data_IF_606829637052
#
_entry.id   IF_606829637052
#
_cell.length_a   1.000
_cell.length_b   1.000
_cell.length_c   1.000
_cell.angle_alpha   90.00
_cell.angle_beta   90.00
_cell.angle_gamma   90.00
#
_symmetry.space_group_name_H-M   'P 1'
#
loop_
_entity.id
_entity.type
_entity.pdbx_description
1 polymer ?
#
# COMPACT_ATOMS: atom_id res chain seq x y z
N UNK A 1 -10.21 14.99 15.33
CA UNK A 1 -9.53 14.40 14.62
C UNK A 1 -10.36 14.37 13.51
N UNK A 2 -10.06 15.23 12.17
CA UNK A 2 -11.30 15.26 10.98
C UNK A 2 -11.36 14.05 10.16
N UNK A 3 -11.57 12.73 10.86
CA UNK A 3 -11.74 11.75 9.77
C UNK A 3 -13.29 11.21 8.92
N UNK A 4 -14.09 12.42 9.97
CA UNK A 4 -15.37 12.41 10.28
C UNK A 4 -16.47 12.44 8.88
N UNK A 5 -16.36 12.68 7.66
CA UNK A 5 -16.11 13.00 6.57
C UNK A 5 -16.54 11.65 5.25
N UNK A 6 -15.53 10.84 5.14
CA UNK A 6 -15.49 9.76 4.43
C UNK A 6 -15.94 8.54 4.93
N UNK A 7 -16.79 8.02 3.69
CA UNK A 7 -17.84 7.20 4.27
C UNK A 7 -16.63 5.84 4.22
N UNK A 8 -17.26 4.96 5.43
CA UNK A 8 -16.49 3.43 6.05
C UNK A 8 -17.53 2.53 5.22
N UNK A 9 -18.24 2.65 3.95
CA UNK A 9 -19.33 2.00 3.50
C UNK A 9 -18.47 0.89 2.69
N UNK A 10 -18.42 -0.85 2.75
CA UNK A 10 -17.78 -1.48 1.81
C UNK A 10 -17.92 -1.34 0.13
N UNK A 11 -16.55 -1.24 -0.63
CA UNK A 11 -16.94 -0.78 -2.04
C UNK A 11 -17.66 -1.24 -2.55
N UNK A 12 -18.97 -0.37 -2.92
CA UNK A 12 -19.54 -0.48 -3.81
C UNK A 12 -19.37 -1.27 -5.29
N UNK A 13 -20.50 -2.02 -5.65
CA UNK A 13 -20.47 -2.78 -7.23
C UNK A 13 -20.06 -1.51 -8.29
N UNK A 14 -20.20 -0.75 -8.04
CA UNK A 14 -20.22 0.46 -9.13
C UNK A 14 -18.58 0.94 -8.85
N UNK A 15 -18.04 0.99 -7.84
CA UNK A 15 -16.43 1.56 -7.30
C UNK A 15 -15.48 0.48 -7.73
N UNK A 16 -16.01 -1.07 -7.85
CA UNK A 16 -15.04 -2.28 -8.70
C UNK A 16 -15.23 -2.21 -9.39
N UNK A 17 -16.04 -1.14 -10.49
CA UNK A 17 -15.90 -1.30 -12.14
C UNK A 17 -15.28 -0.38 -12.61
N UNK A 18 -14.26 -0.24 -12.96
CA UNK A 18 -12.99 0.62 -13.18
C UNK A 18 -11.23 -0.20 -13.86
N UNK A 19 -10.67 0.56 -13.96
CA UNK A 19 -9.30 0.24 -14.37
C UNK A 19 -8.80 -0.43 -13.49
N UNK A 20 -8.52 0.42 -12.67
CA UNK A 20 -8.56 0.01 -10.91
C UNK A 20 -9.17 -0.62 -10.18
N UNK A 21 -10.26 -0.70 -10.49
CA UNK A 21 -11.17 -1.45 -9.53
C UNK A 21 -11.24 -2.39 -9.43
N UNK A 22 -10.92 -3.30 -10.35
CA UNK A 22 -10.45 -4.79 -10.25
C UNK A 22 -9.60 -5.30 -9.87
N UNK A 23 -8.67 -4.14 -9.07
CA UNK A 23 -7.68 -4.56 -8.53
C UNK A 23 -8.00 -5.05 -7.05
N UNK A 24 -9.28 -4.36 -6.55
CA UNK A 24 -9.68 -4.68 -5.56
C UNK A 24 -11.49 -5.22 -4.56
N UNK A 25 -11.83 -5.45 -6.07
CA UNK A 25 -13.07 -5.55 -6.37
C UNK A 25 -13.33 -7.21 -6.05
N UNK A 26 -12.45 -8.00 -5.79
CA UNK A 26 -12.55 -9.20 -5.37
C UNK A 26 -12.36 -8.88 -4.46
N UNK A 27 -11.45 -8.44 -3.15
CA UNK A 27 -11.41 -8.34 -2.01
C UNK A 27 -12.94 -7.76 -1.15
N UNK A 28 -13.40 -7.25 -2.16
CA UNK A 28 -14.35 -6.59 -1.58
C UNK A 28 -15.97 -7.28 -0.87
N UNK A 29 -16.13 -8.16 -1.31
CA UNK A 29 -17.22 -9.22 -0.98
C UNK A 29 -16.32 -10.19 0.35
N UNK A 30 -14.89 -9.89 0.91
CA UNK A 30 -14.70 -10.89 1.99
C UNK A 30 -15.22 -10.64 2.89
N UNK A 31 -15.56 -11.51 4.00
CA UNK A 31 -15.90 -11.12 5.47
C UNK A 31 -14.53 -11.16 6.55
N UNK A 32 -13.60 -11.71 6.12
CA UNK A 32 -12.48 -12.05 6.93
C UNK A 32 -11.34 -10.54 6.59
N UNK A 33 -11.04 -9.91 7.50
CA UNK A 33 -9.97 -8.79 7.38
C UNK A 33 -8.95 -9.45 7.73
N UNK A 34 -7.66 -8.04 7.76
CA UNK A 34 -6.43 -8.61 8.74
C UNK A 34 -6.33 -8.13 10.13
N UNK A 35 -6.15 -8.91 11.15
CA UNK A 35 -6.05 -8.68 12.59
C UNK A 35 -6.38 -7.58 13.22
N UNK A 36 -5.47 -6.79 12.98
CA UNK A 36 -5.52 -5.45 13.33
C UNK A 36 -6.03 -4.25 12.40
N UNK A 37 -6.81 -3.77 12.71
CA UNK A 37 -7.04 -2.31 11.56
C UNK A 37 -5.88 -1.29 11.60
N UNK A 38 -6.08 -0.54 10.48
CA UNK A 38 -5.14 0.13 10.15
C UNK A 38 -4.56 1.76 11.39
N UNK A 39 -6.28 2.04 12.38
CA UNK A 39 -5.89 2.65 13.22
C UNK A 39 -4.65 1.92 14.33
N UNK A 40 -5.16 0.67 14.62
CA UNK A 40 -4.19 0.02 15.57
C UNK A 40 -2.62 0.14 15.36
N UNK A 41 -2.44 -0.46 14.30
CA UNK A 41 -1.43 -0.94 13.50
C UNK A 41 0.07 0.12 13.89
N UNK A 42 -0.21 1.34 14.28
CA UNK A 42 0.99 2.23 14.57
C UNK A 42 1.18 1.57 15.97
N UNK A 43 0.35 1.21 16.86
CA UNK A 43 0.17 0.68 18.52
C UNK A 43 0.67 -0.83 18.87
N UNK A 44 0.48 -1.82 17.44
CA UNK A 44 0.47 -2.84 17.76
C UNK A 44 2.29 -2.83 16.93
N UNK A 45 2.76 -2.10 15.98
CA UNK A 45 3.76 -2.05 15.40
C UNK A 45 4.86 -1.28 15.37
N UNK A 46 4.60 -0.79 16.35
CA UNK A 46 5.38 1.05 16.28
C UNK A 46 6.70 1.05 15.28
N UNK A 47 7.38 0.03 15.89
CA UNK A 47 8.71 -0.17 14.84
C UNK A 47 8.48 0.28 13.28
N UNK A 48 7.84 -0.86 12.89
CA UNK A 48 7.46 -1.19 11.82
C UNK A 48 7.12 0.62 10.73
N UNK A 49 6.08 0.57 11.46
CA UNK A 49 4.95 1.87 11.22
C UNK A 49 6.46 2.93 10.97
N UNK A 50 7.00 3.72 12.41
CA UNK A 50 8.09 4.56 12.36
C UNK A 50 9.00 4.20 11.25
N UNK A 51 9.73 2.89 11.32
CA UNK A 51 10.66 2.58 9.98
C UNK A 51 10.07 3.12 8.64
N UNK A 52 8.46 2.81 8.22
CA UNK A 52 7.91 2.86 6.68
C UNK A 52 8.19 5.07 6.37
N UNK A 53 8.18 5.41 7.84
CA UNK A 53 7.81 6.55 7.81
C UNK A 53 9.09 7.21 7.58
N UNK A 54 10.81 6.81 7.61
CA UNK A 54 11.99 7.22 7.87
C UNK A 54 12.80 6.88 6.72
N UNK A 55 12.55 5.32 6.46
CA UNK A 55 13.20 4.74 4.90
C UNK A 55 12.05 4.28 4.22
N UNK A 56 11.20 4.88 3.23
CA UNK A 56 9.84 4.23 2.64
C UNK A 56 10.69 3.04 1.80
N UNK A 57 12.02 3.04 1.10
CA UNK A 57 12.22 2.65 0.30
C UNK A 57 12.74 1.14 1.05
N UNK A 58 13.71 1.15 2.16
CA UNK A 58 13.94 0.10 2.64
C UNK A 58 12.98 -0.62 3.35
N UNK A 59 12.06 -0.20 4.03
CA UNK A 59 10.55 -0.62 4.38
C UNK A 59 9.67 -1.61 3.87
N UNK A 60 9.87 -0.86 2.52
CA UNK A 60 9.21 -1.13 1.63
C UNK A 60 9.51 -3.02 0.68
N UNK A 61 11.18 -2.69 0.57
CA UNK A 61 11.82 -3.86 0.27
C UNK A 61 12.23 -5.01 1.16
N UNK A 62 11.86 -4.44 2.33
CA UNK A 62 11.90 -5.52 3.39
C UNK A 62 10.50 -6.46 3.38
N UNK A 63 9.73 -5.89 3.93
CA UNK A 63 8.03 -6.05 3.78
C UNK A 63 7.88 -6.95 2.56
N UNK A 64 8.35 -6.03 1.43
CA UNK A 64 7.65 -7.18 0.34
C UNK A 64 8.96 -8.38 0.14
N UNK A 65 10.13 -8.45 0.62
CA UNK A 65 10.94 -9.50 0.81
C UNK A 65 10.00 -10.58 1.52
N UNK A 66 9.58 -10.18 2.67
CA UNK A 66 8.86 -10.82 3.97
C UNK A 66 7.63 -11.54 3.63
N UNK A 67 6.84 -10.56 2.88
CA UNK A 67 5.59 -11.54 2.12
C UNK A 67 5.87 -12.14 1.40
N UNK A 68 7.30 -12.04 0.42
CA UNK A 68 7.16 -12.98 -0.79
C UNK A 68 7.63 -14.38 -0.19
N UNK A 69 8.32 -14.38 1.23
CA UNK A 69 9.08 -15.99 1.51
C UNK A 69 8.29 -16.30 2.29
N UNK A 70 7.31 -15.16 2.57
CA UNK A 70 6.01 -16.33 3.81
C UNK A 70 5.33 -17.05 3.02
N UNK A 71 4.96 -16.52 1.50
CA UNK A 71 3.69 -17.26 0.90
C UNK A 71 4.92 -18.36 0.20
N UNK A 72 5.89 -18.18 -0.07
CA UNK A 72 6.60 -19.39 -0.95
C UNK A 72 8.43 -19.43 -0.16
N UNK A 73 8.36 -20.24 0.90
CA UNK A 73 10.07 -20.73 1.55
C UNK A 73 10.89 -21.04 0.54
N UNK A 74 11.92 -20.09 0.65
CA UNK A 74 13.13 -20.21 0.08
C UNK A 74 12.92 -19.35 -1.67
N UNK A 75 12.08 -19.14 -2.14
CA UNK A 75 11.73 -18.48 -3.29
C UNK A 75 12.60 -17.12 -3.49
N UNK A 76 12.71 -16.37 -1.93
CA UNK A 76 14.31 -15.06 -2.18
C UNK A 76 13.20 -14.18 -3.05
N UNK A 77 14.05 -13.31 -4.36
CA UNK A 77 12.81 -12.65 -5.10
C UNK A 77 12.53 -13.19 -6.30
N UNK A 78 12.59 -14.39 -6.51
CA UNK A 78 12.21 -15.30 -7.86
C UNK A 78 10.83 -14.89 -7.96
N UNK A 79 9.85 -14.86 -7.24
CA UNK A 79 8.31 -14.28 -6.96
C UNK A 79 8.03 -13.09 -7.60
N UNK A 80 9.16 -12.08 -7.30
CA UNK A 80 8.76 -10.82 -7.49
C UNK A 80 8.31 -10.41 -9.17
N UNK A 81 7.10 -9.37 -8.94
CA UNK A 81 6.30 -8.61 -9.80
C UNK A 81 6.58 -7.51 -9.69
N UNK A 82 7.01 -6.77 -10.60
CA UNK A 82 6.26 -5.13 -10.12
C UNK A 82 5.02 -4.95 -10.15
N UNK A 83 4.59 -4.24 -8.97
CA UNK A 83 3.16 -3.83 -8.88
C UNK A 83 2.33 -5.07 -8.34
N UNK A 84 2.87 -6.28 -8.36
CA UNK A 84 2.47 -7.87 -8.38
C UNK A 84 1.88 -8.27 -9.67
N UNK A 85 1.74 -7.25 -10.58
CA UNK A 85 0.81 -7.67 -11.42
C UNK A 85 -0.81 -7.23 -11.47
N UNK A 86 -0.92 -6.49 -9.87
CA UNK A 86 -2.29 -6.29 -9.72
C UNK A 86 -2.83 -5.11 -10.01
N UNK A 87 -1.90 -4.20 -10.60
CA UNK A 87 -2.74 -2.83 -11.19
C UNK A 87 -2.31 -2.73 -12.63
N UNK A 88 -3.20 -2.22 -13.39
CA UNK A 88 -3.12 -2.51 -14.86
C UNK A 88 -1.58 -1.86 -14.97
N UNK A 89 -0.84 -1.95 -16.47
CA UNK A 89 -0.33 -0.81 -17.07
C UNK A 89 -0.66 0.48 -17.13
N UNK A 90 0.21 1.64 -16.60
CA UNK A 90 0.02 2.70 -17.26
C UNK A 90 1.17 3.47 -18.10
N UNK A 91 0.33 3.35 -19.49
CA UNK A 91 1.69 4.21 -20.74
C UNK A 91 2.68 3.29 -21.00
N UNK A 92 3.84 2.93 -20.49
CA UNK A 92 5.11 2.32 -21.05
C UNK A 92 5.23 1.18 -19.93
N UNK A 93 4.86 1.30 -18.77
CA UNK A 93 4.70 0.22 -18.09
C UNK A 93 3.69 -0.59 -17.78
N UNK A 94 4.40 -1.82 -17.73
CA UNK A 94 3.55 -3.41 -17.85
C UNK A 94 3.74 -3.69 -17.12
N UNK A 95 3.23 -3.87 -16.14
CA UNK A 95 3.96 -4.69 -14.54
C UNK A 95 3.79 -6.12 -14.51
N UNK A 96 4.83 -7.12 -15.05
CA UNK A 96 5.39 -8.25 -14.86
C UNK A 96 5.72 -8.90 -16.48
N UNK A 97 6.05 -7.85 -17.21
CA UNK A 97 6.57 -7.74 -18.69
C UNK A 97 7.48 -7.33 -18.99
N UNK A 98 7.86 -6.75 -17.89
CA UNK A 98 9.69 -5.31 -18.02
C UNK A 98 10.73 -6.62 -17.32
N UNK A 99 10.78 -7.58 -17.93
CA UNK A 99 12.17 -9.00 -17.00
C UNK A 99 12.51 -8.50 -16.05
N UNK A 100 11.55 -8.09 -14.88
CA UNK A 100 11.75 -7.98 -14.06
C UNK A 100 12.57 -9.23 -13.37
N UNK A 101 12.20 -10.43 -13.40
CA UNK A 101 12.85 -11.50 -12.82
C UNK A 101 14.61 -11.44 -13.02
N UNK A 102 15.85 -10.29 -14.31
CA UNK A 102 17.16 -10.34 -14.01
C UNK A 102 17.02 -9.55 -13.13
N UNK A 103 16.44 -8.39 -12.71
CA UNK A 103 17.02 -7.61 -11.83
C UNK A 103 15.90 -7.25 -10.45
N UNK A 104 15.29 -8.10 -9.88
CA UNK A 104 14.06 -7.76 -8.66
C UNK A 104 14.42 -6.55 -7.87
N UNK A 105 15.62 -6.93 -6.95
CA UNK A 105 15.91 -6.09 -6.46
C UNK A 105 15.76 -4.56 -6.42
N UNK A 106 16.02 -4.03 -8.17
CA UNK A 106 16.19 -3.15 -8.39
C UNK A 106 14.84 -2.37 -8.76
N UNK A 107 14.68 -3.05 -9.66
CA UNK A 107 12.76 -3.28 -10.01
C UNK A 107 11.96 -2.40 -8.46
N UNK A 108 12.39 -3.39 -7.73
CA UNK A 108 11.68 -3.19 -6.27
C UNK A 108 12.01 -1.91 -5.37
N UNK A 109 12.76 -1.35 -5.37
CA UNK A 109 13.88 0.02 -5.34
C UNK A 109 13.58 1.04 -6.03
N UNK A 110 12.74 0.88 -7.20
CA UNK A 110 12.39 1.81 -8.13
C UNK A 110 10.83 1.71 -8.33
N UNK A 111 10.06 0.32 -7.51
CA UNK A 111 8.91 0.88 -7.90
C UNK A 111 8.46 1.49 -6.38
N UNK A 112 9.40 1.68 -5.40
CA UNK A 112 9.22 2.11 -3.77
C UNK A 112 9.20 3.81 -3.77
N UNK A 113 10.29 3.78 -4.72
CA UNK A 113 10.54 5.57 -5.22
C UNK A 113 10.04 6.25 -5.72
N UNK A 114 9.39 5.77 -7.12
CA UNK A 114 8.65 6.44 -8.15
C UNK A 114 7.02 5.73 -7.91
N UNK A 115 6.82 4.88 -6.93
CA UNK A 115 5.29 4.41 -6.93
C UNK A 115 5.20 4.05 -5.78
N UNK A 116 5.57 4.75 -4.91
CA UNK A 116 5.25 4.42 -3.04
C UNK A 116 4.12 3.60 -2.87
N UNK A 117 2.64 4.50 -3.30
CA UNK A 117 1.60 3.79 -2.98
C UNK A 117 1.57 2.63 -3.78
N UNK A 118 1.37 2.52 -4.97
CA UNK A 118 1.56 0.99 -5.93
C UNK A 118 2.53 -0.18 -4.74
N UNK A 119 3.28 0.51 -4.57
CA UNK A 119 4.35 -0.50 -4.09
C UNK A 119 3.87 -1.04 -2.57
N UNK A 120 2.88 0.04 -1.81
CA UNK A 120 2.59 -0.33 -0.28
C UNK A 120 1.50 -1.36 -0.86
N UNK A 121 0.47 -1.03 -1.61
CA UNK A 121 -0.54 -1.60 -1.69
C UNK A 121 -0.50 -3.02 -2.41
N UNK A 122 0.45 -3.01 -3.58
CA UNK A 122 0.63 -4.36 -4.25
C UNK A 122 1.15 -5.67 -2.90
N UNK A 123 2.11 -5.28 -2.44
CA UNK A 123 2.49 -5.80 -0.97
C UNK A 123 1.37 -6.23 -0.38
N UNK A 124 0.54 -5.12 -0.19
CA UNK A 124 -1.01 -5.22 0.77
C UNK A 124 -1.39 -6.81 0.26
N UNK A 125 -2.34 -6.43 -1.33
CA UNK A 125 -2.88 -7.51 -2.12
C UNK A 125 -2.23 -8.64 -2.13
N UNK A 126 -1.07 -9.27 -1.76
CA UNK A 126 -0.34 -10.40 -1.91
C UNK A 126 -1.07 -11.35 -1.08
N UNK A 127 -0.97 -9.82 0.32
CA UNK A 127 -1.43 -10.89 1.76
C UNK A 127 -2.95 -11.31 1.62
N UNK A 128 -3.66 -9.73 1.11
CA UNK A 128 -4.95 -10.42 0.84
C UNK A 128 -5.31 -11.02 0.05
N UNK A 129 -5.03 -11.31 -0.87
CA UNK A 129 -5.57 -12.84 -2.13
C UNK A 129 -4.88 -14.10 -1.28
N UNK A 130 -4.08 -14.00 -0.85
CA UNK A 130 -3.13 -15.70 -0.02
C UNK A 130 -4.35 -16.38 1.00
N UNK A 131 -4.59 -15.03 2.18
CA UNK A 131 -5.69 -15.44 2.43
C UNK A 131 -7.21 -14.83 2.69
N UNK A 132 -7.40 -14.34 1.50
CA UNK A 132 -8.73 -13.98 0.78
C UNK A 132 -9.16 -12.94 1.79
N UNK A 133 -8.62 -11.93 2.22
CA UNK A 133 -9.14 -10.87 3.37
C UNK A 133 -9.52 -9.74 2.35
N UNK A 134 -10.45 -9.30 3.55
CA UNK A 134 -11.17 -8.08 2.86
C UNK A 134 -10.69 -6.40 3.53
N UNK A 135 -11.35 -5.43 3.31
CA UNK A 135 -11.12 -3.99 3.44
C UNK A 135 -11.76 -4.30 4.94
N UNK A 136 -11.26 -3.77 5.45
CA UNK A 136 -11.87 -3.44 7.11
C UNK A 136 -12.68 -1.98 7.14
N UNK A 137 -13.49 -1.54 7.91
CA UNK A 137 -14.37 0.20 8.06
C UNK A 137 -12.54 1.19 7.73
N UNK A 138 -11.68 1.10 8.29
CA UNK A 138 -10.65 1.90 8.90
C UNK A 138 -9.77 2.10 7.70
N UNK A 139 -9.54 0.78 6.93
CA UNK A 139 -9.48 1.04 5.44
C UNK A 139 -9.65 1.65 4.43
N UNK A 140 -11.30 1.54 4.32
CA UNK A 140 -11.89 2.11 3.57
C UNK A 140 -11.83 3.89 3.67
N UNK A 141 -11.89 4.37 4.92
CA UNK A 141 -11.77 5.35 5.70
C UNK A 141 -10.57 6.44 5.33
N UNK A 142 -9.64 5.60 5.71
CA UNK A 142 -8.24 6.35 5.39
C UNK A 142 -7.37 6.55 4.08
N UNK A 143 -7.92 4.96 3.16
CA UNK A 143 -7.44 5.45 1.86
C UNK A 143 -8.57 6.12 1.13
N UNK A 144 -9.92 6.49 1.68
CA UNK A 144 -10.50 7.28 0.91
C UNK A 144 -10.15 8.91 0.99
N UNK A 145 -9.71 9.15 2.57
CA UNK A 145 -9.14 10.36 2.58
C UNK A 145 -7.73 10.76 2.06
N UNK A 146 -6.82 9.73 2.21
CA UNK A 146 -5.48 10.06 1.54
C UNK A 146 -5.59 10.33 0.10
N UNK A 147 -6.29 9.34 -0.69
CA UNK A 147 -6.82 9.52 -2.11
C UNK A 147 -7.43 10.79 -2.25
N UNK A 148 -8.18 11.70 -1.52
CA UNK A 148 -8.85 13.08 -1.56
C UNK A 148 -8.16 14.08 -1.65
N UNK A 149 -7.10 13.80 -0.39
CA UNK A 149 -6.19 14.85 -0.27
C UNK A 149 -4.88 15.00 -1.65
N UNK A 150 -4.42 13.78 -2.13
CA UNK A 150 -3.76 13.58 -3.16
C UNK A 150 -4.56 14.15 -4.09
N UNK A 151 -5.45 13.88 -4.65
CA UNK A 151 -6.24 15.25 -5.61
C UNK A 151 -6.06 16.13 -5.44
N UNK A 152 -6.58 16.73 -3.74
CA UNK A 152 -6.42 18.10 -3.85
C UNK A 152 -5.07 18.81 -3.92
N UNK A 153 -4.43 18.23 -3.72
CA UNK A 153 -2.54 18.70 -3.84
C UNK A 153 -2.28 18.75 -5.50
N UNK A 154 -2.25 17.62 -5.85
CA UNK A 154 -2.41 17.61 -7.18
C UNK A 154 -3.13 18.75 -7.74
N UNK A 155 -4.31 19.16 -7.78
CA UNK A 155 -5.27 20.27 -8.18
C UNK A 155 -4.70 21.71 -7.53
N UNK A 156 -4.41 21.74 -6.37
CA UNK A 156 -3.81 22.99 -6.12
C UNK A 156 -2.57 23.42 -6.79
N UNK A 157 -1.29 22.25 -6.67
CA UNK A 157 -0.37 22.47 -7.90
C UNK A 157 -0.57 22.53 -9.40
N UNK A 158 -1.47 22.13 -9.76
CA UNK A 158 -1.72 22.69 -11.33
C UNK A 158 -2.73 24.35 -11.12
N UNK A 159 -2.93 24.73 -10.52
CA UNK A 159 -4.12 25.66 -10.46
C UNK A 159 -2.92 26.63 -10.12
N UNK A 160 -1.80 26.62 -9.22
CA UNK A 160 -0.78 27.30 -9.37
C UNK A 160 -0.08 28.04 -10.13
N UNK A 161 0.36 26.66 -11.01
CA UNK A 161 1.05 26.58 -12.75
C UNK A 161 0.49 27.64 -13.29
N UNK A 162 -0.82 27.52 -13.37
CA UNK A 162 -1.97 28.74 -14.11
C UNK A 162 -2.24 30.05 -13.76
N UNK A 163 -2.25 30.03 -12.39
CA UNK A 163 -2.68 31.64 -11.91
C UNK A 163 -1.78 31.81 -11.25
N UNK A 164 -0.86 33.07 -11.61
CA UNK A 164 0.10 33.56 -11.29
C UNK A 164 -0.22 34.74 -9.93
N UNK A 165 0.00 34.27 -8.81
CA UNK A 165 -0.98 35.12 -7.78
C UNK A 165 0.02 35.56 -6.59
N UNK A 166 1.14 36.77 -5.95
CA UNK A 166 1.56 36.53 -5.02
C UNK A 166 1.18 35.67 -3.45
N UNK A 167 1.74 34.99 -3.52
CA UNK A 167 1.63 34.15 -1.87
C UNK A 167 1.15 32.80 -2.16
N UNK A 168 0.85 32.50 -3.54
CA UNK A 168 -0.25 31.22 -3.27
C UNK A 168 0.74 29.96 -3.16
N UNK A 169 2.01 30.33 -3.54
CA UNK A 169 3.22 29.42 -3.70
C UNK A 169 2.81 28.50 -2.02
N UNK A 170 3.08 29.45 -1.22
CA UNK A 170 3.15 28.99 0.50
C UNK A 170 1.87 28.09 1.08
N UNK A 171 1.39 28.27 0.32
CA UNK A 171 -0.53 27.69 0.43
C UNK A 171 0.03 26.54 -0.01
N UNK A 172 -0.05 26.10 -1.17
CA UNK A 172 0.15 24.84 -2.39
C UNK A 172 1.48 24.56 -1.45
N UNK A 173 2.40 24.47 -0.98
CA UNK A 173 3.56 24.02 -0.21
C UNK A 173 3.06 23.43 1.15
N UNK A 174 2.12 24.25 1.76
CA UNK A 174 1.47 23.57 2.75
C UNK A 174 0.42 22.20 2.31
N UNK A 175 -0.33 22.49 1.64
CA UNK A 175 -1.43 21.44 1.26
C UNK A 175 -0.53 20.11 0.80
N UNK A 176 0.85 20.56 0.01
CA UNK A 176 1.15 19.21 -0.49
C UNK A 176 2.34 18.72 0.84
N UNK A 177 2.30 19.43 1.87
CA UNK A 177 3.00 18.95 2.82
C UNK A 177 2.21 18.12 3.40
N UNK A 178 0.94 18.39 3.50
CA UNK A 178 -0.25 17.94 4.73
C UNK A 178 -0.28 16.69 3.73
N UNK A 179 -0.34 16.50 2.43
CA UNK A 179 -0.73 15.08 1.49
C UNK A 179 0.06 14.63 1.54
N UNK A 180 1.68 14.63 1.73
CA UNK A 180 2.75 13.57 2.05
C UNK A 180 2.48 13.21 3.76
N UNK A 181 2.66 14.05 4.14
CA UNK A 181 2.49 13.63 5.62
C UNK A 181 1.16 12.42 5.65
N UNK A 182 0.19 13.05 5.61
CA UNK A 182 -0.27 12.05 5.58
C UNK A 182 -0.36 10.56 4.38
N UNK A 183 0.07 10.61 3.59
CA UNK A 183 0.26 9.84 2.95
C UNK A 183 1.42 8.66 3.44
N UNK A 184 2.49 9.33 4.51
CA UNK A 184 3.73 8.70 4.84
C UNK A 184 2.93 7.97 6.08
N UNK A 185 1.84 8.44 6.95
CA UNK A 185 1.15 8.00 7.80
C UNK A 185 0.04 6.43 7.47
N UNK A 186 -0.39 6.78 6.41
CA UNK A 186 -1.46 5.78 6.12
C UNK A 186 -0.63 4.59 5.60
N UNK A 187 0.43 4.67 5.34
CA UNK A 187 1.33 3.70 3.87
C UNK A 187 1.74 3.26 5.32
N UNK A 188 2.48 3.73 6.29
CA UNK A 188 3.27 3.28 7.56
C UNK A 188 2.27 2.21 8.18
N UNK A 189 0.53 2.71 8.35
CA UNK A 189 -0.42 2.31 8.91
C UNK A 189 -0.51 0.50 7.86
N UNK A 190 -0.37 0.53 6.35
CA UNK A 190 -0.83 -0.04 5.56
C UNK A 190 0.16 -1.18 6.25
N UNK A 191 2.04 -0.82 5.66
CA UNK A 191 2.77 -1.24 6.08
C UNK A 191 3.21 -2.61 7.45
N UNK A 192 2.68 -1.62 8.28
CA UNK A 192 2.68 -1.84 9.49
C UNK A 192 1.65 -3.08 9.91
N UNK A 193 -0.03 -2.83 9.15
CA UNK A 193 -0.93 -3.90 9.44
C UNK A 193 0.04 -5.47 8.79
N UNK A 194 0.36 -5.33 7.63
CA UNK A 194 0.62 -6.47 6.65
C UNK A 194 1.73 -7.33 7.56
N UNK A 195 2.82 -6.37 7.68
CA UNK A 195 4.05 -7.09 8.79
C UNK A 195 3.55 -7.88 10.45
N UNK A 196 2.40 -7.27 10.49
CA UNK A 196 1.40 -8.15 11.88
C UNK A 196 0.72 -9.32 11.32
N UNK A 197 0.32 -9.12 10.32
CA UNK A 197 -0.28 -10.30 10.14
C UNK A 197 0.55 -11.61 9.61
N UNK A 198 1.37 -11.32 8.91
CA UNK A 198 2.74 -11.83 8.34
C UNK A 198 3.33 -12.77 9.55
N UNK A 199 3.64 -12.23 10.59
CA UNK A 199 3.84 -12.78 12.53
C UNK A 199 3.21 -13.37 12.89
N UNK A 200 2.08 -13.02 13.19
CA UNK A 200 0.76 -13.72 13.78
C UNK A 200 0.85 -14.56 13.30
N UNK A 201 0.50 -14.95 11.35
CA UNK A 201 0.27 -16.38 11.09
C UNK A 201 1.58 -17.26 10.47
N UNK A 202 2.85 -16.25 10.83
CA UNK A 202 4.05 -17.64 11.52
C UNK A 202 3.86 -17.93 12.60
N UNK A 203 3.39 -17.48 13.61
CA UNK A 203 3.44 -17.94 15.29
C UNK A 203 2.15 -18.84 15.30
N UNK A 204 1.25 -18.80 14.16
CA UNK A 204 0.19 -19.47 14.27
C UNK A 204 0.32 -21.12 14.16
N UNK A 205 1.22 -21.11 12.61
CA UNK A 205 2.17 -22.12 12.00
C UNK A 205 2.57 -22.92 12.65
N UNK A 206 2.05 -24.07 13.36
CA UNK A 206 3.22 -24.73 14.40
C UNK A 206 4.13 -25.70 13.38
N UNK A 207 5.36 -25.61 13.77
CA UNK A 207 6.50 -26.74 13.04
C UNK A 207 6.68 -27.38 11.79
N UNK A 208 5.25 -27.02 11.14
CA UNK A 208 5.70 -27.76 9.47
C UNK A 208 6.72 -27.13 8.69
N UNK A 209 7.42 -26.03 9.31
CA UNK A 209 8.45 -25.51 8.04
C UNK A 209 9.75 -25.97 8.65
N UNK A 210 9.84 -26.23 10.35
CA UNK A 210 10.92 -26.80 10.92
C UNK A 210 11.65 -28.02 10.26
N UNK A 211 10.90 -28.71 9.53
CA UNK A 211 11.23 -29.96 9.10
C UNK A 211 11.78 -30.32 7.85
N UNK A 212 11.42 -29.05 7.65
CA UNK A 212 12.01 -28.64 5.64
C UNK A 212 12.99 -27.99 5.49
N UNK A 213 13.58 -27.18 6.86
CA UNK A 213 14.96 -26.55 6.52
C UNK A 213 16.58 -27.23 6.69
#
# INVERSE_FOLDING_TARGET
MVFCCFSSEKLSADEAKGKYGSAYGPYAANEETFDISMCQAPCAEPGCWCASMMCFCCAQMHIRHKALNHLNPDSGWSDYKCCQGVFGGCCCIQPGKMKEEKCPKFCMCLESICFPGMAVSATRSIIMDRYQLGLDKDDVRLIRCNNCLQIIAICATCLNICIDFDGDDCVVAIINAIADIVFCMVSGCMTAQVNHEIEKREAEAPEAKEMER
#
